data_IF_360489431040
#
_entry.id   IF_360489431040
#
_cell.length_a   1.000
_cell.length_b   1.000
_cell.length_c   1.000
_cell.angle_alpha   90.00
_cell.angle_beta   90.00
_cell.angle_gamma   90.00
#
_symmetry.space_group_name_H-M   'P 1'
#
loop_
_entity.id
_entity.type
_entity.pdbx_description
1 polymer ?
#
# COMPACT_ATOMS: atom_id res chain seq x y z
N UNK A 1 -34.46 69.14 29.88
CA UNK A 1 -35.25 67.82 29.73
C UNK A 1 -34.91 66.74 29.48
N UNK A 2 -34.67 65.79 30.50
CA UNK A 2 -34.20 64.66 30.35
C UNK A 2 -32.81 63.84 30.20
N UNK A 3 -32.43 63.33 31.12
CA UNK A 3 -31.73 61.89 31.39
C UNK A 3 -32.27 60.86 32.04
N UNK A 4 -32.19 59.74 32.57
CA UNK A 4 -31.18 58.90 33.27
C UNK A 4 -30.27 57.59 32.23
N UNK A 5 -29.06 57.62 33.00
CA UNK A 5 -28.53 56.26 32.80
C UNK A 5 -28.92 55.17 33.83
N UNK A 6 -30.16 54.85 33.62
CA UNK A 6 -29.89 53.78 34.60
C UNK A 6 -30.87 52.08 33.83
N UNK A 7 -30.16 51.76 33.92
CA UNK A 7 -30.65 50.51 34.32
C UNK A 7 -29.33 49.20 33.60
N UNK A 8 -28.28 48.73 34.31
CA UNK A 8 -26.96 47.90 34.28
C UNK A 8 -27.84 47.12 35.10
N UNK A 9 -28.86 45.89 34.38
CA UNK A 9 -29.34 44.91 35.30
C UNK A 9 -28.69 43.39 34.40
N UNK A 10 -27.70 43.27 35.33
CA UNK A 10 -28.00 41.72 35.77
C UNK A 10 -28.01 40.74 34.35
N UNK A 11 -26.45 39.95 34.21
CA UNK A 11 -26.65 39.05 34.54
C UNK A 11 -27.44 37.70 33.65
N UNK A 12 -26.88 37.22 33.00
CA UNK A 12 -26.90 35.66 33.11
C UNK A 12 -25.47 35.01 32.38
N UNK A 13 -25.64 33.65 33.22
CA UNK A 13 -24.20 33.56 33.25
C UNK A 13 -23.89 31.97 32.23
N UNK A 14 -22.61 32.03 32.01
CA UNK A 14 -22.23 30.62 31.34
C UNK A 14 -22.25 29.33 31.03
N UNK A 15 -22.34 29.02 30.00
CA UNK A 15 -22.80 27.50 30.17
C UNK A 15 -22.00 27.33 28.75
N UNK A 16 -20.98 26.79 28.91
CA UNK A 16 -19.65 26.71 28.07
C UNK A 16 -20.11 25.12 28.26
N UNK A 17 -20.91 24.00 27.46
CA UNK A 17 -20.71 22.87 27.23
C UNK A 17 -19.89 22.46 26.71
N UNK A 18 -18.71 22.07 27.46
CA UNK A 18 -17.66 21.21 27.15
C UNK A 18 -18.02 19.77 26.38
N UNK A 19 -18.17 19.81 25.17
CA UNK A 19 -18.26 18.48 24.66
C UNK A 19 -17.15 17.53 24.64
N UNK A 20 -17.14 16.60 25.20
CA UNK A 20 -15.79 15.82 25.73
C UNK A 20 -15.81 14.84 23.85
N UNK A 21 -14.02 15.66 23.36
CA UNK A 21 -14.00 14.89 21.82
C UNK A 21 -12.99 13.49 22.56
N UNK A 22 -13.60 12.08 22.42
CA UNK A 22 -12.89 11.28 22.09
C UNK A 22 -11.66 11.36 21.07
N UNK A 23 -10.52 10.90 21.48
CA UNK A 23 -10.07 10.83 20.12
C UNK A 23 -10.15 9.41 20.04
N UNK A 24 -10.86 9.40 18.71
CA UNK A 24 -10.33 8.02 18.21
C UNK A 24 -9.47 7.64 17.58
N UNK A 25 -8.24 6.49 17.83
CA UNK A 25 -7.27 5.95 17.41
C UNK A 25 -7.22 5.57 16.10
N UNK A 26 -7.22 5.99 14.68
CA UNK A 26 -7.32 5.97 13.32
C UNK A 26 -6.30 4.64 13.62
N UNK A 27 -6.42 3.10 13.14
CA UNK A 27 -5.12 2.66 12.92
C UNK A 27 -4.63 2.67 11.55
N UNK A 28 -3.49 3.49 11.35
CA UNK A 28 -3.39 3.76 9.82
C UNK A 28 -2.87 2.45 8.91
N UNK A 29 -3.87 2.44 8.25
CA UNK A 29 -3.50 0.88 6.98
C UNK A 29 -2.46 1.58 5.80
N UNK A 30 -2.06 2.65 6.02
CA UNK A 30 -1.38 3.39 4.43
C UNK A 30 0.35 2.52 4.56
N UNK A 31 1.27 1.75 5.39
CA UNK A 31 2.03 1.29 5.29
C UNK A 31 2.39 0.07 4.62
N UNK A 32 1.23 -0.48 4.90
CA UNK A 32 1.28 -1.99 4.15
C UNK A 32 0.94 -2.01 2.30
N UNK A 33 0.26 -0.95 2.10
CA UNK A 33 0.01 -0.59 0.58
C UNK A 33 1.45 0.16 0.08
N UNK A 34 1.68 0.96 0.58
CA UNK A 34 3.00 1.69 -0.01
C UNK A 34 4.23 0.35 -0.08
N UNK A 35 4.46 -0.24 0.78
CA UNK A 35 5.07 -1.91 0.82
C UNK A 35 5.51 -2.48 -0.48
N UNK A 36 4.24 -2.69 -0.60
CA UNK A 36 4.42 -3.75 -1.94
C UNK A 36 4.12 -2.70 -3.47
N UNK A 37 3.08 -1.18 -3.49
CA UNK A 37 3.22 -0.85 -4.44
C UNK A 37 5.08 -0.72 -4.79
N UNK A 38 6.22 -0.32 -4.41
CA UNK A 38 7.29 -0.41 -4.07
C UNK A 38 7.78 -1.72 -4.49
N UNK A 39 7.27 -2.76 -4.02
CA UNK A 39 7.85 -4.10 -4.76
C UNK A 39 7.29 -4.02 -5.69
N UNK A 40 6.03 -4.31 -6.17
CA UNK A 40 5.86 -4.23 -7.44
C UNK A 40 6.52 -3.52 -8.39
N UNK A 41 6.58 -2.15 -8.33
CA UNK A 41 7.28 -1.46 -9.27
C UNK A 41 8.85 -1.54 -9.40
N UNK A 42 9.50 -2.15 -8.17
CA UNK A 42 10.82 -3.51 -8.73
C UNK A 42 10.37 -4.14 -10.24
N UNK A 43 9.71 -5.09 -9.92
CA UNK A 43 9.09 -5.80 -10.83
C UNK A 43 8.72 -5.34 -11.92
N UNK A 44 8.07 -4.23 -11.94
CA UNK A 44 7.46 -3.56 -13.53
C UNK A 44 8.53 -3.05 -13.85
N UNK A 45 9.49 -2.44 -13.60
CA UNK A 45 10.56 -2.18 -14.23
C UNK A 45 11.53 -2.57 -14.96
N UNK A 46 11.02 -4.35 -14.69
CA UNK A 46 12.08 -5.22 -15.85
C UNK A 46 10.69 -5.85 -17.09
N UNK A 47 9.70 -6.47 -15.92
CA UNK A 47 8.84 -7.32 -16.57
C UNK A 47 7.47 -6.35 -17.24
N UNK A 48 7.46 -5.14 -17.21
CA UNK A 48 6.59 -4.46 -17.95
C UNK A 48 5.23 -3.76 -16.48
N UNK A 49 4.94 -2.96 -16.93
CA UNK A 49 3.79 -2.21 -15.92
C UNK A 49 2.89 -3.22 -15.27
N UNK A 50 2.51 -3.76 -16.49
CA UNK A 50 1.05 -4.79 -16.12
C UNK A 50 1.89 -6.22 -16.01
N UNK A 51 2.93 -6.08 -16.18
CA UNK A 51 3.96 -7.80 -16.06
C UNK A 51 4.03 -8.14 -17.80
N UNK A 52 3.64 -7.42 -18.79
CA UNK A 52 3.62 -7.43 -20.35
C UNK A 52 5.02 -6.56 -21.03
N UNK A 53 6.02 -7.34 -21.83
CA UNK A 53 6.75 -6.68 -22.70
C UNK A 53 6.96 -7.11 -24.05
N UNK A 54 7.60 -6.49 -24.97
CA UNK A 54 7.93 -6.83 -26.60
C UNK A 54 9.06 -7.78 -26.28
N UNK A 55 10.26 -7.61 -25.00
CA UNK A 55 11.66 -8.53 -24.89
C UNK A 55 11.35 -9.84 -24.88
N UNK A 56 11.96 -10.76 -25.78
CA UNK A 56 11.92 -12.09 -25.71
C UNK A 56 12.51 -12.32 -24.57
N UNK A 57 13.87 -11.87 -24.48
CA UNK A 57 14.58 -12.43 -23.02
C UNK A 57 14.11 -11.69 -21.70
N UNK A 58 13.10 -11.40 -21.31
CA UNK A 58 12.01 -10.73 -20.43
C UNK A 58 10.49 -11.71 -20.33
N UNK A 59 10.60 -12.31 -19.62
CA UNK A 59 9.56 -13.40 -19.56
C UNK A 59 8.05 -12.48 -19.38
N UNK A 60 7.29 -12.39 -19.44
CA UNK A 60 6.12 -12.13 -19.59
C UNK A 60 5.01 -12.72 -18.57
N UNK A 61 4.89 -11.81 -17.51
CA UNK A 61 4.71 -12.33 -15.86
C UNK A 61 2.74 -12.03 -15.60
N UNK A 62 2.37 -11.37 -17.11
CA UNK A 62 1.07 -10.55 -16.77
C UNK A 62 -0.44 -12.21 -16.95
N UNK A 63 -1.02 -12.14 -16.24
CA UNK A 63 -2.17 -13.37 -16.17
C UNK A 63 -1.31 -14.75 -16.20
N UNK A 64 -0.36 -15.14 -15.62
CA UNK A 64 0.88 -16.18 -15.47
C UNK A 64 -0.13 -17.29 -14.04
N UNK A 65 -0.22 -17.71 -14.10
CA UNK A 65 -0.44 -18.85 -13.35
C UNK A 65 -0.21 -18.39 -11.99
N UNK A 66 -1.24 -18.01 -10.52
CA UNK A 66 -0.32 -17.79 -8.98
C UNK A 66 0.59 -18.79 -8.60
N UNK A 67 0.30 -20.03 -8.35
CA UNK A 67 0.55 -21.05 -8.22
C UNK A 67 1.90 -21.14 -8.66
N UNK A 68 2.28 -20.93 -10.09
CA UNK A 68 3.34 -20.52 -11.29
C UNK A 68 4.47 -20.21 -10.30
N UNK A 69 4.30 -18.37 -10.52
CA UNK A 69 4.62 -17.15 -10.19
C UNK A 69 5.27 -17.48 -9.05
N UNK A 70 4.96 -18.17 -7.63
CA UNK A 70 5.11 -18.52 -6.34
C UNK A 70 6.01 -19.34 -6.54
N UNK A 71 5.84 -20.62 -7.00
CA UNK A 71 7.04 -21.88 -7.01
C UNK A 71 8.57 -21.08 -7.97
N UNK A 72 8.15 -20.48 -8.91
CA UNK A 72 9.42 -19.84 -9.65
C UNK A 72 10.16 -18.40 -8.88
N UNK A 73 9.61 -17.79 -7.47
CA UNK A 73 10.35 -16.99 -7.08
C UNK A 73 10.63 -17.91 -5.98
N UNK A 74 10.25 -18.74 -5.16
CA UNK A 74 10.76 -20.05 -4.48
C UNK A 74 11.88 -20.51 -4.86
N UNK A 75 11.90 -21.24 -6.25
CA UNK A 75 12.56 -21.71 -6.64
C UNK A 75 14.07 -20.53 -6.95
N UNK A 76 14.14 -19.52 -7.71
CA UNK A 76 15.37 -18.39 -7.51
C UNK A 76 15.45 -18.25 -6.24
N UNK A 77 14.90 -18.39 -5.38
CA UNK A 77 14.96 -17.96 -3.71
C UNK A 77 16.33 -18.88 -3.10
N UNK A 78 15.98 -20.50 -3.40
CA UNK A 78 16.68 -21.42 -2.82
C UNK A 78 17.68 -22.12 -3.95
N UNK A 79 17.51 -21.08 -5.03
CA UNK A 79 19.07 -21.71 -6.10
C UNK A 79 18.45 -23.00 -7.01
N UNK A 80 17.22 -23.57 -6.92
CA UNK A 80 16.67 -24.42 -8.11
C UNK A 80 16.32 -24.12 -9.09
N UNK A 81 16.02 -22.89 -9.20
CA UNK A 81 16.34 -22.50 -10.98
C UNK A 81 17.05 -21.26 -10.47
N UNK A 82 18.17 -20.83 -11.33
CA UNK A 82 19.54 -20.15 -11.30
C UNK A 82 19.20 -18.95 -12.62
N UNK A 83 19.17 -17.39 -11.94
CA UNK A 83 19.76 -16.43 -12.72
C UNK A 83 19.86 -15.48 -12.17
N UNK A 84 20.78 -14.69 -13.06
CA UNK A 84 21.86 -13.97 -12.32
C UNK A 84 21.12 -12.62 -11.55
N UNK A 85 19.80 -12.22 -12.14
CA UNK A 85 19.38 -11.01 -11.74
C UNK A 85 18.33 -11.54 -11.13
N UNK A 86 17.38 -12.75 -11.56
CA UNK A 86 16.22 -12.96 -10.70
C UNK A 86 16.60 -13.91 -9.36
N UNK A 87 17.79 -14.67 -9.31
CA UNK A 87 18.23 -15.01 -7.86
C UNK A 87 18.09 -13.85 -6.92
N UNK A 88 19.07 -12.69 -7.41
CA UNK A 88 19.20 -11.77 -6.40
C UNK A 88 17.78 -11.28 -5.85
N UNK A 89 17.16 -11.02 -6.81
CA UNK A 89 15.93 -10.07 -6.80
C UNK A 89 14.69 -10.74 -5.72
N UNK A 90 15.15 -12.38 -5.81
CA UNK A 90 14.02 -12.78 -5.01
C UNK A 90 14.78 -13.15 -3.61
N UNK A 91 15.98 -13.17 -3.36
CA UNK A 91 16.39 -13.20 -2.23
C UNK A 91 16.00 -11.86 -1.17
N UNK A 92 15.56 -11.02 -1.89
CA UNK A 92 15.32 -9.90 -1.09
C UNK A 92 14.10 -10.39 -0.50
N UNK A 93 12.95 -10.83 -1.03
CA UNK A 93 11.67 -11.17 -0.79
C UNK A 93 11.18 -11.99 0.13
N UNK A 94 10.57 -11.94 1.46
CA UNK A 94 9.55 -12.92 2.28
C UNK A 94 8.69 -13.20 1.17
N UNK A 95 8.14 -14.93 1.80
CA UNK A 95 7.19 -15.21 1.75
C UNK A 95 6.35 -14.67 1.34
N UNK A 96 5.47 -14.02 2.27
CA UNK A 96 4.40 -12.91 2.00
C UNK A 96 4.56 -12.12 0.61
N UNK A 97 5.55 -11.71 0.15
CA UNK A 97 5.82 -10.77 -0.66
C UNK A 97 6.01 -11.44 -1.84
N UNK A 98 6.34 -12.72 -2.04
CA UNK A 98 6.05 -12.84 -3.15
C UNK A 98 4.63 -13.76 -3.36
N UNK A 99 3.90 -14.05 -2.55
CA UNK A 99 2.73 -14.48 -2.64
C UNK A 99 1.72 -12.73 -3.61
N UNK A 100 2.25 -12.30 -2.39
CA UNK A 100 1.29 -10.86 -3.16
C UNK A 100 1.51 -10.22 -4.37
N UNK A 101 2.71 -10.85 -4.84
CA UNK A 101 3.35 -10.26 -6.25
C UNK A 101 2.87 -11.40 -7.05
N UNK A 102 2.45 -12.88 -7.24
CA UNK A 102 1.95 -13.49 -7.62
C UNK A 102 0.45 -13.30 -7.80
N UNK A 103 -0.15 -12.38 -6.71
CA UNK A 103 -1.38 -12.10 -6.91
C UNK A 103 -1.79 -11.41 -8.11
N UNK A 104 -0.87 -10.16 -7.46
CA UNK A 104 -0.83 -8.73 -8.19
C UNK A 104 -0.95 -9.50 -9.99
N UNK A 105 -0.01 -9.84 -10.57
CA UNK A 105 0.63 -10.19 -11.74
C UNK A 105 -0.42 -11.11 -12.11
N UNK A 106 -1.35 -12.53 -11.77
CA UNK A 106 -2.55 -13.27 -11.85
C UNK A 106 -3.20 -12.21 -12.06
N UNK A 107 -3.70 -11.32 -11.19
CA UNK A 107 -5.15 -10.92 -11.81
C UNK A 107 -4.44 -9.68 -12.63
N UNK A 108 -3.81 -9.29 -12.85
CA UNK A 108 -3.34 -8.53 -14.43
C UNK A 108 -4.26 -7.00 -14.42
N UNK A 109 -4.42 -6.90 -13.20
CA UNK A 109 -5.10 -5.14 -13.21
C UNK A 109 -4.31 -4.28 -13.65
N UNK A 110 -4.49 -3.18 -14.51
CA UNK A 110 -4.12 -1.99 -14.59
C UNK A 110 -4.59 -1.32 -12.98
N UNK A 111 -3.20 -0.25 -12.34
CA UNK A 111 -3.77 0.68 -11.43
C UNK A 111 -5.27 1.54 -11.52
#
# INVERSE_FOLDING_TARGET
MNLPDTIRLYLRPAAVTALLLLPSAILSTAQATDKYEKLANMCRACHGQDGSNEFNTIPNLKWQNRRYLFAQLQAFKSGKRQDITMTKVAQLLSEEDMLRLADFFYEGKKP
#
